data_IF_588381933806
#
_entry.id   IF_588381933806
#
_cell.length_a   1.000
_cell.length_b   1.000
_cell.length_c   1.000
_cell.angle_alpha   90.00
_cell.angle_beta   90.00
_cell.angle_gamma   90.00
#
_symmetry.space_group_name_H-M   'P 1'
#
loop_
_entity.id
_entity.type
_entity.pdbx_description
1 polymer ?
#
# COMPACT_ATOMS: atom_id res chain seq x y z
N UNK A 1 -0.06 34.58 -6.78
CA UNK A 1 -1.50 34.39 -7.29
C UNK A 1 -2.31 33.46 -7.24
N UNK A 2 -3.04 33.56 -6.47
CA UNK A 2 -4.19 32.26 -5.51
C UNK A 2 -5.03 31.47 -7.33
N UNK A 3 -4.16 30.72 -7.60
CA UNK A 3 -4.46 29.87 -8.98
C UNK A 3 -5.36 28.76 -8.94
N UNK A 4 -5.72 28.25 -8.90
CA UNK A 4 -6.46 26.59 -8.60
C UNK A 4 -6.39 26.10 -10.12
N UNK A 5 -6.20 24.62 -9.99
CA UNK A 5 -6.80 23.58 -11.18
C UNK A 5 -7.68 24.08 -12.30
N UNK A 6 -9.15 24.44 -11.61
CA UNK A 6 -10.41 25.06 -12.47
C UNK A 6 -9.90 26.25 -12.86
N UNK A 7 -8.98 27.27 -12.21
CA UNK A 7 -9.18 28.19 -12.75
C UNK A 7 -8.15 28.24 -14.31
N UNK A 8 -7.10 27.65 -14.50
CA UNK A 8 -6.55 28.04 -14.95
C UNK A 8 -7.01 27.07 -16.40
N UNK A 9 -7.77 26.15 -16.40
CA UNK A 9 -8.74 25.10 -17.15
C UNK A 9 -10.04 26.00 -17.66
N UNK A 10 -10.36 26.96 -17.14
CA UNK A 10 -11.56 27.90 -16.95
C UNK A 10 -12.44 27.91 -16.82
N UNK A 11 -12.62 26.60 -15.84
CA UNK A 11 -14.09 25.77 -15.46
C UNK A 11 -14.55 26.12 -14.07
N UNK A 12 -16.00 26.07 -13.95
CA UNK A 12 -16.09 26.54 -12.56
C UNK A 12 -15.79 24.81 -11.67
N UNK A 13 -15.39 24.81 -10.34
CA UNK A 13 -14.89 23.82 -9.69
C UNK A 13 -16.16 22.83 -9.50
N UNK A 14 -15.60 21.63 -10.04
CA UNK A 14 -16.48 20.43 -10.30
C UNK A 14 -16.09 19.99 -8.40
N UNK A 15 -17.39 19.54 -7.82
CA UNK A 15 -17.49 18.61 -7.05
C UNK A 15 -16.45 17.32 -6.32
N UNK A 16 -16.67 16.53 -7.56
CA UNK A 16 -15.91 15.68 -7.92
C UNK A 16 -15.54 15.26 -9.53
N UNK A 17 -14.82 14.31 -10.17
CA UNK A 17 -14.52 14.06 -11.14
C UNK A 17 -14.29 12.64 -11.84
N UNK A 18 -14.82 11.89 -12.56
CA UNK A 18 -14.25 10.56 -12.81
C UNK A 18 -12.95 10.70 -12.73
N UNK A 19 -12.17 9.36 -13.37
CA UNK A 19 -10.57 9.56 -13.09
C UNK A 19 -10.01 9.57 -14.70
N UNK A 20 -10.71 9.51 -15.18
CA UNK A 20 -10.47 10.11 -16.94
C UNK A 20 -10.79 11.59 -17.07
N UNK A 21 -11.57 12.19 -16.60
CA UNK A 21 -11.78 13.55 -16.49
C UNK A 21 -10.95 14.62 -15.30
N UNK A 22 -10.35 13.86 -14.12
CA UNK A 22 -9.39 14.36 -13.02
C UNK A 22 -7.91 13.85 -13.52
N UNK A 23 -7.45 13.10 -14.63
CA UNK A 23 -6.25 12.94 -15.27
C UNK A 23 -6.38 13.91 -16.02
N UNK A 24 -7.30 14.37 -17.35
CA UNK A 24 -6.99 15.34 -17.95
C UNK A 24 -7.08 16.63 -17.82
N UNK A 25 -7.53 16.87 -16.46
CA UNK A 25 -7.65 18.53 -15.76
C UNK A 25 -6.28 18.44 -15.13
N UNK A 26 -5.38 17.23 -14.91
CA UNK A 26 -4.39 17.27 -13.82
C UNK A 26 -3.40 17.16 -14.86
N UNK A 27 -3.58 17.10 -16.40
CA UNK A 27 -2.33 16.46 -17.22
C UNK A 27 -1.84 15.72 -16.60
N UNK A 28 -2.44 14.38 -16.09
CA UNK A 28 -1.32 12.75 -16.12
C UNK A 28 -2.51 11.85 -16.70
N UNK A 29 -2.32 10.73 -16.39
CA UNK A 29 -2.11 9.39 -16.42
C UNK A 29 -3.59 8.92 -15.22
N UNK A 30 -4.48 7.80 -15.70
CA UNK A 30 -5.38 7.89 -14.65
C UNK A 30 -4.62 6.16 -13.40
N UNK A 31 -3.64 5.84 -13.90
CA UNK A 31 -2.36 4.90 -13.30
C UNK A 31 -2.25 5.62 -12.06
N UNK A 32 -1.63 6.83 -12.75
CA UNK A 32 -0.51 8.09 -11.27
C UNK A 32 -2.01 8.12 -10.29
N UNK A 33 -3.42 8.15 -10.34
CA UNK A 33 -4.74 8.44 -10.04
C UNK A 33 -4.55 7.38 -9.07
N UNK A 34 -4.60 5.96 -9.59
CA UNK A 34 -4.27 5.10 -8.74
C UNK A 34 -3.31 4.25 -7.62
N UNK A 35 -2.22 5.08 -8.23
CA UNK A 35 -0.71 5.13 -7.55
C UNK A 35 -0.98 5.80 -6.22
N UNK A 36 -1.57 7.17 -6.27
CA UNK A 36 -1.92 8.02 -5.34
C UNK A 36 -2.84 7.60 -4.04
N UNK A 37 -3.88 7.19 -4.86
CA UNK A 37 -4.58 6.03 -3.91
C UNK A 37 -3.80 5.22 -3.19
N UNK A 38 -3.27 4.51 -3.93
CA UNK A 38 -2.39 3.16 -3.12
C UNK A 38 -1.62 3.25 -1.90
N UNK A 39 -0.66 4.57 -2.16
CA UNK A 39 -0.07 5.17 -1.24
C UNK A 39 -0.18 5.90 -0.19
N UNK A 40 -2.20 6.31 -0.45
CA UNK A 40 -2.87 6.98 0.87
C UNK A 40 -2.67 8.23 0.42
N UNK A 41 -2.97 8.89 -0.89
CA UNK A 41 -2.57 10.36 -0.86
C UNK A 41 -3.74 11.11 -1.01
N UNK A 42 -4.67 10.51 -1.40
CA UNK A 42 -5.93 10.70 -1.80
C UNK A 42 -7.04 9.61 -1.99
N UNK A 43 -8.05 10.18 -1.31
CA UNK A 43 -9.26 9.08 -1.30
C UNK A 43 -9.77 8.77 -2.68
N UNK A 44 -10.61 7.17 -2.66
CA UNK A 44 -11.69 7.13 -3.95
C UNK A 44 -12.78 7.25 -3.16
N UNK A 45 -14.15 8.08 -3.72
CA UNK A 45 -15.30 8.28 -3.79
C UNK A 45 -16.29 7.77 -5.08
N UNK A 46 -17.25 7.22 -4.22
CA UNK A 46 -18.38 6.25 -5.52
C UNK A 46 -19.76 7.24 -5.41
N UNK A 47 -20.77 7.19 -6.23
CA UNK A 47 -22.03 7.73 -5.91
C UNK A 47 -23.55 6.24 -5.81
N UNK A 48 -23.30 5.66 -4.90
CA UNK A 48 -24.20 4.56 -4.50
C UNK A 48 -25.75 5.21 -4.78
N UNK A 49 -26.94 4.70 -5.10
CA UNK A 49 -28.12 4.91 -5.84
C UNK A 49 -29.08 4.67 -4.18
N UNK A 50 -28.91 3.92 -3.67
CA UNK A 50 -29.75 3.10 -2.65
C UNK A 50 -28.89 2.29 -1.69
N UNK A 51 -27.57 2.32 -0.88
CA UNK A 51 -26.83 1.23 -0.35
C UNK A 51 -27.56 1.09 1.03
N UNK A 52 -27.95 -0.36 0.98
CA UNK A 52 -28.73 -0.57 2.99
C UNK A 52 -27.21 -0.31 4.04
N UNK A 53 -27.62 0.48 4.78
CA UNK A 53 -26.60 -0.21 6.19
C UNK A 53 -26.58 0.22 7.57
N UNK A 54 -25.43 0.61 8.26
CA UNK A 54 -25.44 1.06 9.30
C UNK A 54 -24.54 2.23 9.28
N UNK A 55 -25.09 3.83 9.81
CA UNK A 55 -24.71 5.01 9.90
C UNK A 55 -24.49 5.08 11.34
N UNK A 56 -22.83 5.65 11.67
CA UNK A 56 -22.21 6.09 12.92
C UNK A 56 -21.77 7.68 12.83
N UNK A 57 -22.30 8.66 13.34
CA UNK A 57 -21.45 9.67 14.04
C UNK A 57 -21.36 10.32 14.99
N UNK A 58 -20.14 10.22 15.21
CA UNK A 58 -19.74 11.20 16.47
C UNK A 58 -18.93 12.38 16.17
N UNK A 59 -19.47 13.35 17.55
CA UNK A 59 -19.57 14.40 17.24
C UNK A 59 -18.55 15.33 17.80
N UNK A 60 -17.69 16.29 17.36
CA UNK A 60 -16.34 17.25 18.09
C UNK A 60 -16.76 17.38 19.51
N UNK A 61 -18.11 17.87 19.86
CA UNK A 61 -17.98 18.58 21.52
C UNK A 61 -19.29 17.87 21.90
N UNK A 62 -19.11 17.36 23.21
CA UNK A 62 -20.10 16.75 23.62
C UNK A 62 -21.52 17.74 24.22
N UNK A 63 -22.50 17.40 23.29
CA UNK A 63 -23.70 17.91 22.86
C UNK A 63 -24.65 18.00 24.37
N UNK A 64 -25.19 19.02 24.66
CA UNK A 64 -25.97 19.01 26.21
C UNK A 64 -27.11 18.27 25.67
N UNK A 65 -27.76 17.47 26.52
CA UNK A 65 -29.22 16.45 26.78
C UNK A 65 -30.51 16.96 25.95
N UNK A 66 -30.39 18.42 25.60
CA UNK A 66 -31.18 18.94 24.31
C UNK A 66 -31.11 18.56 22.98
N UNK A 67 -29.41 19.15 22.44
CA UNK A 67 -29.45 18.87 21.29
C UNK A 67 -29.23 17.81 21.40
N UNK A 68 -28.62 16.16 22.35
CA UNK A 68 -28.89 15.01 22.05
C UNK A 68 -30.37 14.73 21.61
N UNK A 69 -31.35 15.39 22.46
CA UNK A 69 -32.64 14.56 22.30
C UNK A 69 -33.31 15.66 21.03
N UNK A 70 -33.01 16.52 20.19
CA UNK A 70 -33.04 17.06 19.32
C UNK A 70 -32.17 16.05 17.80
N UNK A 71 -31.28 15.63 18.02
CA UNK A 71 -30.81 14.43 16.74
C UNK A 71 -31.64 13.13 16.98
N UNK A 72 -32.10 12.51 18.34
CA UNK A 72 -32.63 11.42 18.68
C UNK A 72 -34.17 11.86 18.17
N UNK A 73 -34.90 12.96 18.16
CA UNK A 73 -36.55 13.52 17.74
C UNK A 73 -36.11 13.63 15.91
N UNK A 74 -34.90 13.96 15.29
CA UNK A 74 -35.09 14.66 14.20
C UNK A 74 -35.57 13.30 12.99
N UNK A 75 -36.54 13.33 12.40
CA UNK A 75 -36.86 12.79 11.03
C UNK A 75 -36.41 12.64 10.09
N UNK A 76 -35.04 14.22 10.01
CA UNK A 76 -34.19 14.54 8.50
C UNK A 76 -32.80 14.62 9.28
N UNK A 77 -32.57 14.09 9.83
CA UNK A 77 -31.57 13.98 10.22
C UNK A 77 -29.70 14.40 9.86
N UNK A 78 -29.84 13.92 8.36
CA UNK A 78 -29.06 13.91 7.20
C UNK A 78 -29.13 15.44 7.03
N UNK A 79 -30.58 16.30 7.01
CA UNK A 79 -30.08 17.51 6.51
C UNK A 79 -29.52 18.64 7.64
N UNK A 80 -29.75 18.11 8.62
CA UNK A 80 -29.09 18.81 9.97
C UNK A 80 -27.47 18.23 9.93
N UNK A 81 -26.90 17.22 9.01
CA UNK A 81 -25.70 16.63 8.99
C UNK A 81 -25.12 17.11 7.61
N UNK A 82 -25.70 17.92 6.93
CA UNK A 82 -25.24 18.43 5.73
C UNK A 82 -25.34 17.18 4.75
N UNK A 83 -25.59 15.74 5.21
CA UNK A 83 -25.68 14.43 3.78
C UNK A 83 -26.88 14.56 2.81
N UNK A 84 -26.87 15.13 1.61
CA UNK A 84 -28.17 15.23 1.13
C UNK A 84 -28.27 14.09 0.40
N UNK A 85 -29.26 13.60 -0.06
CA UNK A 85 -29.48 12.26 -1.01
C UNK A 85 -30.43 10.96 -0.30
N UNK A 86 -29.19 11.13 0.95
CA UNK A 86 -29.58 9.52 2.43
C UNK A 86 -30.69 9.58 3.05
N UNK A 87 -31.25 8.53 3.34
CA UNK A 87 -32.41 7.84 3.95
C UNK A 87 -31.82 7.69 5.09
N UNK A 88 -31.93 7.95 6.54
CA UNK A 88 -31.88 7.12 7.59
C UNK A 88 -32.95 7.52 8.86
N UNK A 89 -33.12 6.53 9.15
CA UNK A 89 -34.81 6.59 10.29
C UNK A 89 -34.21 6.02 11.60
N UNK A 90 -34.59 6.56 12.40
CA UNK A 90 -34.89 6.23 13.86
C UNK A 90 -35.80 5.33 14.13
N UNK A 91 -35.91 4.16 14.77
CA UNK A 91 -36.83 3.18 14.92
C UNK A 91 -37.49 4.12 16.42
N UNK A 92 -38.10 4.79 16.33
CA UNK A 92 -38.20 5.46 17.99
C UNK A 92 -39.42 4.74 18.51
N UNK A 93 -38.71 4.08 19.88
CA UNK A 93 -39.45 3.38 20.51
C UNK A 93 -38.98 1.55 20.62
N UNK A 94 -37.93 1.46 19.57
CA UNK A 94 -37.35 0.31 19.66
C UNK A 94 -36.33 -0.09 20.75
N UNK A 95 -36.58 -0.99 21.65
CA UNK A 95 -35.74 -1.20 23.12
C UNK A 95 -34.24 -1.41 22.27
N UNK A 96 -34.21 -1.80 21.15
CA UNK A 96 -32.67 -1.97 20.60
C UNK A 96 -32.12 -0.84 19.64
N UNK A 97 -32.71 0.45 19.43
CA UNK A 97 -32.77 1.41 18.98
C UNK A 97 -31.59 2.20 20.12
N UNK A 98 -30.70 2.07 19.88
CA UNK A 98 -29.48 2.60 20.86
C UNK A 98 -29.23 3.94 21.09
N UNK A 99 -29.95 4.56 19.73
CA UNK A 99 -29.66 6.09 19.18
C UNK A 99 -28.44 6.67 19.65
N UNK A 100 -28.56 7.56 20.98
CA UNK A 100 -26.93 7.90 20.95
C UNK A 100 -26.36 7.62 21.90
N UNK A 101 -24.89 6.90 22.28
CA UNK A 101 -24.39 5.75 22.89
C UNK A 101 -23.16 6.92 23.85
N UNK A 102 -23.86 7.82 24.92
CA UNK A 102 -23.16 8.26 26.00
C UNK A 102 -21.85 8.41 25.84
N UNK A 103 -21.12 6.97 26.14
CA UNK A 103 -20.07 7.08 26.56
C UNK A 103 -18.85 6.92 25.69
N UNK A 104 -19.22 6.75 24.16
CA UNK A 104 -17.93 7.37 23.30
C UNK A 104 -18.96 8.45 22.38
N UNK A 105 -20.29 9.17 22.05
CA UNK A 105 -20.67 10.23 22.26
C UNK A 105 -20.92 10.37 20.39
N UNK A 106 -21.76 8.79 20.30
CA UNK A 106 -22.07 8.54 18.90
C UNK A 106 -23.26 8.46 18.66
N UNK A 107 -23.90 8.50 17.54
CA UNK A 107 -25.17 8.34 17.14
C UNK A 107 -25.11 6.73 16.08
N UNK A 108 -26.21 6.49 16.15
CA UNK A 108 -26.42 5.16 15.12
C UNK A 108 -27.61 5.24 14.61
N UNK A 109 -27.68 5.38 13.63
CA UNK A 109 -28.87 4.86 12.48
C UNK A 109 -28.46 4.03 11.67
N UNK A 110 -29.66 3.59 11.18
CA UNK A 110 -29.95 2.30 9.86
C UNK A 110 -30.77 3.23 8.82
N UNK A 111 -30.31 2.87 7.37
CA UNK A 111 -30.67 3.42 6.57
C UNK A 111 -29.83 3.07 5.04
N UNK A 112 -30.52 4.05 4.32
CA UNK A 112 -29.46 3.83 2.36
C UNK A 112 -29.00 5.06 2.62
N UNK A 113 -27.49 5.01 2.14
CA UNK A 113 -27.08 5.75 1.43
C UNK A 113 -26.92 6.35 0.05
N UNK A 114 -27.10 7.10 -0.32
CA UNK A 114 -26.93 8.11 -1.49
C UNK A 114 -26.43 8.93 -1.97
N UNK A 115 -25.78 9.55 -3.05
CA UNK A 115 -24.88 11.03 -3.47
C UNK A 115 -23.35 10.12 -3.09
N UNK A 116 -22.78 11.39 -3.23
CA UNK A 116 -21.24 11.14 -2.90
C UNK A 116 -21.03 11.16 -1.60
N UNK A 117 -20.37 9.53 -1.62
CA UNK A 117 -19.40 8.89 -0.50
C UNK A 117 -18.21 8.23 -0.92
N UNK A 118 -17.15 9.03 -0.02
CA UNK A 118 -16.14 7.92 0.28
C UNK A 118 -15.30 6.83 0.54
N UNK A 119 -14.64 5.68 -0.33
CA UNK A 119 -14.19 4.39 0.70
C UNK A 119 -12.45 5.01 1.69
N UNK A 120 -13.16 4.62 2.81
CA UNK A 120 -12.08 5.20 4.00
C UNK A 120 -10.86 4.38 4.18
N UNK A 121 -11.15 2.66 3.60
CA UNK A 121 -9.76 2.15 4.26
C UNK A 121 -10.15 0.91 2.83
N UNK A 122 -10.27 1.23 1.41
CA UNK A 122 -10.17 1.07 0.23
C UNK A 122 -9.28 1.65 -0.67
N UNK A 123 -8.39 0.46 -1.21
CA UNK A 123 -7.75 1.04 -2.42
C UNK A 123 -7.97 0.09 -3.65
N UNK A 124 -8.13 0.79 -4.93
CA UNK A 124 -8.28 0.38 -5.91
C UNK A 124 -7.12 -1.29 -6.42
N UNK A 125 -7.92 -2.00 -6.34
CA UNK A 125 -7.19 -3.40 -6.91
C UNK A 125 -6.52 -3.96 -8.01
N UNK A 126 -6.14 -4.66 -8.59
CA UNK A 126 -5.13 -5.01 -9.40
C UNK A 126 -6.34 -4.82 -11.00
N UNK A 127 -7.22 -5.24 -10.51
CA UNK A 127 -8.32 -5.04 -11.18
C UNK A 127 -9.19 -3.93 -12.03
N UNK A 128 -8.11 -3.04 -11.44
CA UNK A 128 -9.06 -1.56 -11.38
C UNK A 128 -10.33 -1.36 -10.80
N UNK A 129 -10.74 -2.23 -9.58
CA UNK A 129 -12.12 -2.21 -8.85
C UNK A 129 -11.88 -2.13 -7.28
N UNK A 130 -13.22 -1.88 -6.53
CA UNK A 130 -13.17 -1.60 -5.41
C UNK A 130 -14.21 -2.83 -5.18
N UNK A 131 -14.09 -4.01 -3.82
CA UNK A 131 -15.43 -4.58 -3.63
C UNK A 131 -15.79 -3.73 -2.52
N UNK A 132 -16.75 -3.65 -2.36
CA UNK A 132 -17.63 -3.50 -1.12
C UNK A 132 -18.36 -4.36 -0.40
N UNK A 133 -17.61 -5.47 0.94
CA UNK A 133 -18.10 -6.42 1.03
C UNK A 133 -19.12 -6.21 2.51
N UNK A 134 -20.06 -6.88 2.79
CA UNK A 134 -20.83 -6.56 4.25
C UNK A 134 -19.68 -6.32 5.27
N UNK A 135 -20.32 -5.61 6.20
CA UNK A 135 -20.11 -5.17 7.13
C UNK A 135 -19.16 -5.99 8.39
N UNK A 136 -18.08 -6.29 9.19
CA UNK A 136 -17.86 -7.34 9.46
C UNK A 136 -17.02 -8.41 9.30
N UNK A 137 -17.52 -8.38 7.86
CA UNK A 137 -16.57 -9.62 7.13
C UNK A 137 -15.17 -8.97 6.97
N UNK A 138 -14.30 -10.12 6.53
CA UNK A 138 -12.60 -9.80 6.03
C UNK A 138 -12.77 -9.29 5.66
N UNK A 139 -11.84 -8.22 5.06
CA UNK A 139 -11.65 -6.75 4.29
C UNK A 139 -12.69 -6.00 4.06
N UNK A 140 -13.98 -5.72 4.88
CA UNK A 140 -15.09 -4.65 4.92
C UNK A 140 -14.38 -3.42 4.82
N UNK A 141 -14.90 -2.75 3.96
CA UNK A 141 -15.08 -0.87 3.98
C UNK A 141 -15.79 -0.33 4.32
N UNK A 142 -14.87 0.71 5.09
CA UNK A 142 -16.02 1.67 5.56
C UNK A 142 -16.20 2.78 4.64
N UNK A 143 -17.50 3.67 4.94
CA UNK A 143 -17.50 4.58 4.04
C UNK A 143 -17.66 5.59 4.80
N UNK A 144 -17.91 7.23 3.99
CA UNK A 144 -18.05 8.42 4.46
C UNK A 144 -18.92 9.37 3.94
N UNK A 145 -19.72 10.39 4.26
CA UNK A 145 -19.96 11.03 3.15
C UNK A 145 -18.99 12.14 2.76
N UNK A 146 -18.58 12.27 1.35
CA UNK A 146 -17.41 13.33 1.24
C UNK A 146 -17.87 14.16 1.63
N UNK A 147 -18.50 14.88 1.96
CA UNK A 147 -18.51 16.13 3.01
C UNK A 147 -19.45 16.00 4.92
N UNK A 148 -18.50 16.42 5.19
CA UNK A 148 -18.59 16.20 7.04
C UNK A 148 -18.31 17.56 7.25
N UNK A 149 -19.14 18.02 7.79
CA UNK A 149 -19.96 19.37 8.74
C UNK A 149 -18.43 19.23 9.95
N UNK A 150 -18.11 20.61 9.97
CA UNK A 150 -16.79 20.74 11.04
C UNK A 150 -17.11 20.10 12.81
N UNK A 151 -18.28 20.09 13.08
CA UNK A 151 -19.01 19.31 14.46
C UNK A 151 -18.99 18.06 14.05
N UNK A 152 -18.79 17.52 13.07
CA UNK A 152 -18.44 16.16 13.52
C UNK A 152 -17.19 15.79 13.38
N UNK A 153 -17.08 14.78 14.57
CA UNK A 153 -15.40 14.19 14.22
C UNK A 153 -15.15 13.25 13.26
N UNK A 154 -16.25 11.92 13.37
CA UNK A 154 -16.52 10.92 12.08
C UNK A 154 -17.84 10.54 12.16
N UNK A 155 -17.92 9.92 10.59
CA UNK A 155 -19.25 10.03 9.82
C UNK A 155 -18.64 8.65 9.40
N UNK A 156 -19.67 7.58 10.14
CA UNK A 156 -18.89 6.17 9.14
C UNK A 156 -20.26 5.48 8.96
N UNK A 157 -20.37 4.81 7.65
CA UNK A 157 -21.58 4.05 6.88
C UNK A 157 -20.36 2.44 6.83
N UNK A 158 -21.55 1.90 7.86
CA UNK A 158 -21.22 -0.07 7.62
C UNK A 158 -22.38 -0.50 6.25
N UNK A 159 -21.41 -1.30 5.41
CA UNK A 159 -22.35 -1.73 4.39
C UNK A 159 -23.22 -3.18 4.91
N UNK A 160 -24.07 -3.56 4.69
CA UNK A 160 -25.12 -4.47 5.58
C UNK A 160 -26.30 -5.39 4.52
N UNK A 161 -25.38 -5.05 3.19
CA UNK A 161 -26.80 -5.93 1.99
C UNK A 161 -25.89 -6.97 1.89
N UNK A 162 -26.59 -8.00 1.11
CA UNK A 162 -26.87 -9.17 0.87
C UNK A 162 -25.67 -9.57 0.17
N UNK A 163 -25.53 -8.95 -1.02
CA UNK A 163 -24.02 -9.39 -1.95
C UNK A 163 -23.40 -8.45 -2.27
N UNK A 164 -22.21 -8.78 -2.34
CA UNK A 164 -20.90 -7.71 -2.42
C UNK A 164 -21.06 -6.98 -3.51
N UNK A 165 -20.66 -5.40 -3.21
CA UNK A 165 -20.81 -4.16 -5.03
C UNK A 165 -19.21 -4.17 -5.18
N UNK A 166 -19.47 -4.26 -6.44
CA UNK A 166 -17.80 -3.87 -7.44
C UNK A 166 -18.16 -2.89 -7.68
N UNK A 167 -17.39 -1.93 -7.40
CA UNK A 167 -17.30 -0.92 -8.05
C UNK A 167 -16.10 -0.68 -9.09
N UNK A 168 -16.01 -0.87 -10.66
CA UNK A 168 -14.86 -0.47 -11.59
C UNK A 168 -14.73 0.73 -11.44
N UNK A 169 -13.49 0.97 -12.22
CA UNK A 169 -13.19 2.29 -12.46
C UNK A 169 -14.03 3.66 -12.99
N UNK A 170 -14.84 2.73 -13.48
CA UNK A 170 -16.40 3.91 -14.18
C UNK A 170 -17.01 4.56 -12.90
N UNK A 171 -17.25 4.05 -12.14
CA UNK A 171 -17.95 3.82 -10.89
C UNK A 171 -16.87 4.97 -9.59
N UNK A 172 -15.82 5.05 -9.84
CA UNK A 172 -14.92 5.36 -8.89
C UNK A 172 -14.72 6.92 -9.31
N UNK A 173 -15.06 7.78 -8.43
CA UNK A 173 -14.89 9.11 -8.57
C UNK A 173 -13.79 9.92 -7.75
N UNK A 174 -12.73 10.90 -8.00
CA UNK A 174 -12.10 11.80 -7.12
C UNK A 174 -12.33 13.04 -7.08
N UNK A 175 -12.37 13.26 -5.58
CA UNK A 175 -13.13 14.32 -5.01
C UNK A 175 -12.50 16.01 -5.52
N UNK A 176 -13.22 17.10 -5.20
CA UNK A 176 -12.36 18.36 -5.77
C UNK A 176 -11.40 18.58 -4.66
N UNK A 177 -11.09 17.92 -3.58
CA UNK A 177 -10.39 18.47 -2.53
C UNK A 177 -9.32 17.70 -2.98
N UNK A 178 -9.53 16.57 -3.14
CA UNK A 178 -8.12 15.39 -3.87
C UNK A 178 -7.76 16.10 -5.04
N UNK A 179 -8.30 16.73 -6.22
CA UNK A 179 -7.94 17.59 -7.13
C UNK A 179 -7.09 18.69 -6.83
N UNK A 180 -7.31 19.14 -6.24
CA UNK A 180 -6.92 20.31 -5.91
C UNK A 180 -5.48 20.39 -4.96
N UNK A 181 -5.46 19.06 -4.21
CA UNK A 181 -4.50 18.15 -3.30
C UNK A 181 -3.18 18.17 -4.72
N UNK A 182 -3.65 17.44 -5.43
CA UNK A 182 -3.45 16.80 -6.34
C UNK A 182 -2.14 18.11 -7.57
N UNK A 183 -2.64 19.27 -7.30
CA UNK A 183 -2.71 20.45 -8.63
C UNK A 183 -1.57 20.99 -7.33
N UNK A 184 -1.91 21.29 -6.58
CA UNK A 184 -0.96 22.21 -5.24
C UNK A 184 0.20 21.72 -5.39
N UNK A 185 0.45 20.19 -4.85
CA UNK A 185 1.70 19.13 -5.23
C UNK A 185 2.16 19.18 -6.23
N UNK A 186 1.79 19.00 -7.26
CA UNK A 186 2.14 19.51 -8.41
C UNK A 186 2.99 20.25 -9.40
N UNK A 187 2.28 21.85 -8.56
CA UNK A 187 3.74 22.88 -8.87
C UNK A 187 4.23 22.67 -7.80
N UNK A 188 4.15 22.28 -6.61
CA UNK A 188 4.99 22.87 -5.41
C UNK A 188 5.93 21.75 -5.64
N UNK A 189 6.27 20.78 -6.41
CA UNK A 189 6.62 19.47 -6.29
C UNK A 189 6.66 18.75 -5.18
N UNK A 190 6.13 19.11 -4.15
CA UNK A 190 5.98 18.48 -3.21
C UNK A 190 5.26 17.13 -3.20
N UNK A 191 5.85 16.38 -2.24
CA UNK A 191 5.35 14.89 -1.95
C UNK A 191 3.83 15.49 -1.35
N UNK A 192 2.96 14.43 -1.33
CA UNK A 192 1.26 14.37 -0.74
C UNK A 192 1.39 13.24 0.41
N UNK A 193 1.22 13.92 1.74
CA UNK A 193 0.79 13.12 2.58
C UNK A 193 0.53 12.26 2.49
N UNK A 194 -0.11 10.96 3.25
CA UNK A 194 -0.93 10.02 3.69
C UNK A 194 -1.97 10.14 4.31
N UNK A 195 -2.83 10.23 4.09
CA UNK A 195 -3.76 9.56 5.04
C UNK A 195 -3.75 9.24 6.13
N UNK A 196 -3.55 7.69 5.45
CA UNK A 196 -3.02 6.91 6.88
C UNK A 196 -2.13 7.26 7.65
N UNK A 197 -1.30 8.25 7.62
CA UNK A 197 -0.01 8.27 8.10
C UNK A 197 0.12 9.87 8.84
N UNK A 198 -0.92 10.91 7.79
CA UNK A 198 -0.46 12.02 8.19
C UNK A 198 0.26 12.29 8.10
N UNK A 199 1.60 11.39 7.16
CA UNK A 199 3.44 11.34 6.63
C UNK A 199 3.07 11.43 5.51
N UNK A 200 4.41 12.10 4.45
CA UNK A 200 5.22 11.13 3.38
C UNK A 200 5.61 10.25 3.70
N UNK A 201 5.21 9.28 2.58
CA UNK A 201 6.36 7.89 2.38
C UNK A 201 7.83 8.23 2.57
N UNK A 202 8.23 7.89 3.90
CA UNK A 202 9.95 7.78 3.84
C UNK A 202 10.41 6.46 2.79
N UNK A 203 11.69 7.56 1.68
CA UNK A 203 12.07 6.50 1.14
C UNK A 203 13.17 6.03 1.83
N UNK A 204 13.39 5.56 2.63
CA UNK A 204 15.01 4.60 3.09
C UNK A 204 15.98 4.22 2.12
N UNK A 205 17.06 5.53 2.05
CA UNK A 205 18.05 5.49 0.99
C UNK A 205 18.65 3.54 1.23
N UNK A 206 18.35 3.19 0.66
CA UNK A 206 19.45 1.89 0.85
C UNK A 206 20.83 2.59 1.33
N UNK A 207 21.58 2.16 2.60
CA UNK A 207 23.11 3.21 2.77
C UNK A 207 23.62 1.72 1.90
N UNK A 208 24.33 2.78 1.01
CA UNK A 208 25.75 1.85 0.65
C UNK A 208 26.63 2.07 1.27
N UNK A 209 26.79 0.76 2.65
CA UNK A 209 27.85 0.46 3.32
C UNK A 209 29.48 0.90 2.81
N UNK A 210 30.27 1.47 3.10
CA UNK A 210 31.86 1.44 2.78
C UNK A 210 31.85 0.09 3.26
N UNK A 211 31.34 -0.63 4.01
CA UNK A 211 31.69 -2.28 4.52
C UNK A 211 31.15 -2.75 3.43
N UNK A 212 30.35 -3.12 2.75
CA UNK A 212 29.52 -3.80 1.75
C UNK A 212 30.61 -3.84 0.85
N UNK A 213 31.68 -3.01 0.22
CA UNK A 213 32.40 -2.92 -0.82
C UNK A 213 33.56 -4.09 -0.49
N UNK A 214 34.11 -3.20 0.95
CA UNK A 214 35.55 -3.88 1.52
C UNK A 214 34.77 -5.33 1.57
N UNK A 215 33.66 -6.07 1.91
CA UNK A 215 33.30 -7.02 2.27
C UNK A 215 32.66 -7.94 0.52
N UNK A 216 32.96 -7.59 -0.30
CA UNK A 216 32.91 -7.96 -1.44
C UNK A 216 33.72 -8.24 -2.56
N UNK A 217 34.97 -7.24 -1.91
CA UNK A 217 36.07 -7.03 -2.57
C UNK A 217 37.31 -8.61 -2.17
N UNK A 218 37.20 -8.27 -0.97
CA UNK A 218 37.50 -9.61 -0.15
C UNK A 218 37.26 -11.32 -0.37
N UNK A 219 35.87 -11.27 -0.17
CA UNK A 219 35.47 -12.68 -0.55
C UNK A 219 35.31 -12.58 -2.30
N UNK A 220 35.85 -11.59 -3.33
CA UNK A 220 36.18 -11.93 -4.76
C UNK A 220 37.75 -12.69 -4.70
N UNK A 221 38.58 -11.27 -4.12
CA UNK A 221 39.78 -11.50 -3.64
C UNK A 221 40.43 -13.34 -2.89
N UNK A 222 39.68 -13.81 -1.90
CA UNK A 222 39.70 -14.65 -1.52
C UNK A 222 39.23 -15.94 -2.22
N UNK A 223 38.03 -15.77 -3.20
CA UNK A 223 37.67 -16.84 -4.59
C UNK A 223 38.46 -16.92 -5.45
N UNK A 224 39.87 -15.96 -5.70
CA UNK A 224 40.43 -16.20 -6.57
C UNK A 224 42.00 -16.92 -6.35
N UNK A 225 41.73 -16.52 -4.81
CA UNK A 225 43.16 -17.32 -3.89
C UNK A 225 42.93 -18.85 -4.07
N UNK A 226 41.61 -18.87 -4.14
CA UNK A 226 41.39 -20.70 -3.97
C UNK A 226 41.35 -21.33 -5.11
N UNK A 227 40.98 -20.35 -6.36
CA UNK A 227 41.04 -21.16 -7.82
C UNK A 227 42.94 -21.47 -8.26
N UNK A 228 43.58 -20.08 -7.76
CA UNK A 228 44.52 -20.29 -7.95
C UNK A 228 45.62 -21.57 -7.39
N UNK A 229 44.86 -21.56 -6.14
CA UNK A 229 46.07 -22.87 -5.69
C UNK A 229 45.28 -24.04 -5.87
N UNK A 230 43.28 -24.36 -5.90
CA UNK A 230 43.29 -25.10 -6.75
C UNK A 230 44.04 -25.99 -7.91
N UNK A 231 43.99 -25.08 -8.68
CA UNK A 231 44.38 -25.18 -9.80
C UNK A 231 45.89 -26.03 -10.15
N UNK A 232 46.69 -25.11 -9.15
CA UNK A 232 48.01 -25.48 -8.91
C UNK A 232 48.11 -26.92 -8.49
N UNK A 233 47.32 -26.96 -7.39
CA UNK A 233 46.90 -28.66 -6.82
C UNK A 233 46.41 -29.44 -8.14
N UNK A 234 45.82 -29.33 -8.80
CA UNK A 234 45.45 -30.00 -10.00
C UNK A 234 46.73 -30.57 -11.08
N UNK A 235 47.69 -29.47 -11.21
CA UNK A 235 48.44 -29.56 -12.23
C UNK A 235 49.55 -30.11 -11.74
N UNK A 236 49.97 -30.28 -10.41
CA UNK A 236 50.86 -30.68 -9.56
C UNK A 236 50.88 -31.94 -8.82
N UNK A 237 49.50 -32.33 -8.57
CA UNK A 237 49.36 -33.38 -7.92
C UNK A 237 47.58 -33.90 -8.76
N UNK A 238 47.82 -34.37 -9.56
CA UNK A 238 46.55 -34.68 -10.49
C UNK A 238 46.05 -36.20 -10.28
N UNK A 239 47.11 -37.20 -9.54
CA UNK A 239 46.51 -38.58 -8.73
C UNK A 239 45.79 -38.14 -7.50
N UNK A 240 46.34 -37.38 -6.68
CA UNK A 240 45.63 -36.63 -5.76
C UNK A 240 44.06 -36.00 -6.17
N UNK A 241 43.39 -35.64 -7.21
CA UNK A 241 42.51 -34.57 -7.48
C UNK A 241 41.72 -35.88 -8.59
N UNK A 242 42.10 -36.95 -8.89
CA UNK A 242 41.55 -37.73 -9.53
C UNK A 242 41.03 -39.86 -9.24
N UNK A 243 40.20 -40.01 -9.75
CA UNK A 243 40.49 -41.55 -9.93
C UNK A 243 39.59 -41.95 -11.15
N UNK A 244 40.50 -43.04 -11.29
CA UNK A 244 40.06 -43.74 -12.50
C UNK A 244 40.69 -42.75 -13.72
N UNK A 245 41.39 -41.82 -13.62
CA UNK A 245 41.93 -40.80 -14.83
C UNK A 245 40.55 -39.53 -15.15
N UNK A 246 39.50 -39.45 -14.21
CA UNK A 246 38.44 -38.59 -13.86
C UNK A 246 38.53 -37.86 -12.82
N UNK A 247 38.43 -36.62 -13.23
CA UNK A 247 38.19 -35.43 -12.17
C UNK A 247 37.05 -35.74 -11.43
N UNK A 248 37.23 -35.80 -10.40
CA UNK A 248 35.94 -35.99 -8.29
C UNK A 248 36.63 -34.63 -7.84
N UNK A 249 35.48 -33.83 -7.47
CA UNK A 249 35.15 -32.69 -6.89
C UNK A 249 35.56 -32.66 -5.53
N UNK A 250 34.87 -33.89 -4.72
CA UNK A 250 35.28 -34.05 -3.42
C UNK A 250 37.02 -34.43 -3.15
N UNK A 251 37.71 -35.24 -3.92
CA UNK A 251 39.22 -35.11 -4.17
C UNK A 251 39.60 -34.02 -4.25
N UNK A 252 39.55 -33.22 -5.22
CA UNK A 252 40.10 -32.18 -5.45
C UNK A 252 40.05 -30.89 -4.52
N UNK A 253 39.09 -30.94 -3.61
CA UNK A 253 38.80 -30.19 -2.84
C UNK A 253 39.36 -30.89 -1.50
N UNK A 254 39.28 -31.73 -1.18
CA UNK A 254 40.39 -32.70 0.00
C UNK A 254 41.77 -32.55 -0.02
N UNK A 255 42.22 -32.54 -1.67
CA UNK A 255 43.74 -32.23 -1.96
C UNK A 255 44.23 -30.74 -1.89
N UNK A 256 43.30 -29.48 -2.12
CA UNK A 256 43.28 -28.05 -2.41
C UNK A 256 43.21 -28.01 -1.25
N UNK A 257 42.60 -28.10 -0.10
CA UNK A 257 42.74 -28.37 1.56
C UNK A 257 43.73 -28.82 2.24
N UNK A 258 44.18 -30.23 1.60
CA UNK A 258 45.70 -30.95 2.48
C UNK A 258 47.07 -29.52 1.98
N UNK A 259 46.92 -29.14 0.44
CA UNK A 259 48.34 -28.72 0.24
C UNK A 259 47.91 -27.16 0.32
N UNK A 260 47.25 -26.46 0.73
CA UNK A 260 46.54 -25.33 1.42
C UNK A 260 47.75 -24.56 1.69
N UNK A 261 48.86 -24.97 2.41
CA UNK A 261 49.63 -23.71 2.61
C UNK A 261 51.11 -23.40 1.44
N UNK A 262 51.00 -24.87 0.51
CA UNK A 262 51.73 -24.89 -0.47
C UNK A 262 52.54 -24.13 -1.33
N UNK A 263 50.90 -23.10 -1.78
CA UNK A 263 51.27 -21.90 -2.57
C UNK A 263 50.07 -20.98 -2.12
N UNK A 264 51.05 -19.99 -1.08
CA UNK A 264 50.54 -18.80 -0.48
C UNK A 264 50.11 -18.68 0.39
N UNK A 265 49.30 -19.66 0.85
CA UNK A 265 48.35 -19.98 1.97
C UNK A 265 46.88 -19.38 1.84
N UNK A 266 46.13 -20.20 1.67
CA UNK A 266 44.57 -20.18 1.58
C UNK A 266 44.21 -20.18 2.74
N UNK A 267 43.23 -18.76 3.31
CA UNK A 267 42.91 -18.58 4.73
C UNK A 267 41.56 -19.48 4.52
N UNK A 268 40.95 -19.77 3.35
CA UNK A 268 39.40 -20.54 3.69
C UNK A 268 39.82 -21.95 3.84
N UNK A 269 39.17 -22.63 5.35
CA UNK A 269 39.01 -23.71 5.10
C UNK A 269 37.86 -24.43 5.29
N UNK A 270 37.33 -24.38 4.92
CA UNK A 270 35.33 -25.03 4.94
C UNK A 270 35.75 -25.43 3.48
N UNK A 271 34.95 -26.91 3.84
CA UNK A 271 35.08 -27.77 2.55
C UNK A 271 33.87 -27.15 2.04
N UNK A 272 32.95 -27.05 2.60
CA UNK A 272 31.69 -26.52 1.97
C UNK A 272 31.67 -25.23 0.98
N UNK A 273 33.17 -23.75 1.34
CA UNK A 273 32.33 -22.99 0.61
C UNK A 273 33.40 -23.32 -0.85
N UNK A 274 34.96 -24.38 -0.28
CA UNK A 274 35.78 -24.69 -1.51
C UNK A 274 35.39 -25.38 -2.36
N UNK A 275 34.36 -26.65 -2.28
CA UNK A 275 33.31 -27.44 -2.98
C UNK A 275 32.50 -26.53 -4.01
N UNK A 276 32.32 -25.12 -3.20
CA UNK A 276 31.17 -24.56 -4.10
C UNK A 276 32.03 -23.96 -5.50
N UNK A 277 32.88 -23.26 -5.29
CA UNK A 277 33.70 -22.51 -5.77
C UNK A 277 34.30 -23.71 -7.35
N UNK A 278 34.64 -24.66 -6.70
CA UNK A 278 35.52 -25.29 -7.31
C UNK A 278 34.61 -26.29 -8.31
N UNK A 279 33.10 -26.51 -8.29
CA UNK A 279 31.76 -26.55 -8.60
C UNK A 279 31.76 -25.64 -10.04
N UNK A 280 32.17 -24.51 -9.84
CA UNK A 280 31.82 -23.45 -10.79
C UNK A 280 32.67 -23.70 -11.72
N UNK A 281 34.03 -23.59 -11.29
CA UNK A 281 34.77 -23.91 -12.27
C UNK A 281 34.47 -25.28 -13.22
N UNK A 282 34.31 -26.56 -12.69
CA UNK A 282 33.82 -27.59 -13.38
C UNK A 282 32.65 -27.40 -14.29
N UNK A 283 31.78 -26.86 -14.06
CA UNK A 283 30.49 -26.26 -14.61
C UNK A 283 30.90 -25.32 -15.96
N UNK A 284 31.91 -24.15 -15.93
CA UNK A 284 32.30 -23.27 -16.59
C UNK A 284 33.20 -24.01 -17.81
N UNK A 285 34.45 -25.14 -17.37
CA UNK A 285 35.09 -25.77 -18.48
C UNK A 285 34.12 -27.01 -19.36
N UNK A 286 32.92 -27.85 -18.48
CA UNK A 286 32.04 -28.22 -19.81
C UNK A 286 30.97 -27.05 -20.12
N UNK A 287 31.01 -25.68 -20.07
CA UNK A 287 30.14 -25.42 -21.13
C UNK A 287 31.28 -24.50 -22.04
N UNK A 288 32.61 -24.52 -22.33
CA UNK A 288 33.26 -24.39 -23.19
C UNK A 288 34.06 -25.18 -23.98
N UNK A 289 34.02 -26.34 -23.72
CA UNK A 289 33.36 -27.71 -24.55
C UNK A 289 32.63 -28.29 -25.62
#
# INVERSE_FOLDING_TARGET
>A
MDSNVWKENRIAPLEYCSFERAAKLLNCECEDLIHWNKIGAISIAFRPENMEGSFSVQLREQKDSADIEKYNKSKYIMHELGIHGSQFLRNLGDANDKGYIASIDEFRFYGNISDLWVVINGSVDEKNSITITKSFSTGYKTLSPANIPNDIISALFFYQGTKDVILELKDLLITRSDIEKIWTSAISGKPMDSYFTSKVREIKAIPVSSVSIVQTDRHEHNRQVVEQVAMKVREHYPDECTKNGKLLLNKWVEATLARKNDYGGMKLRSVRKISTILSEIIKAEKTAE
#
